data_IF_340723277338
#
_entry.id   IF_340723277338
#
_cell.length_a   1.000
_cell.length_b   1.000
_cell.length_c   1.000
_cell.angle_alpha   90.00
_cell.angle_beta   90.00
_cell.angle_gamma   90.00
#
_symmetry.space_group_name_H-M   'P 1'
#
loop_
_entity.id
_entity.type
_entity.pdbx_description
1 polymer ?
#
# COMPACT_ATOMS: atom_id res chain seq x y z
N UNK A 1 0.59 5.22 -9.30
CA UNK A 1 -1.00 5.70 -8.23
C UNK A 1 -1.77 4.28 -8.91
N UNK A 2 -2.50 3.77 -7.87
CA UNK A 2 -2.64 2.93 -7.94
C UNK A 2 -4.63 2.86 -7.65
N UNK A 3 -5.48 1.94 -7.78
CA UNK A 3 -6.66 1.93 -6.95
C UNK A 3 -6.31 1.99 -5.21
N UNK A 4 -5.67 0.79 -5.24
CA UNK A 4 -5.00 1.36 -3.54
C UNK A 4 -4.47 2.03 -2.91
N UNK A 5 -3.44 2.68 -3.57
CA UNK A 5 -2.80 4.46 -3.66
C UNK A 5 -3.67 5.15 -3.03
N UNK A 6 -5.32 5.26 -3.92
CA UNK A 6 -6.33 6.17 -4.17
C UNK A 6 -7.10 5.77 -2.55
N UNK A 7 -6.99 4.47 -2.26
CA UNK A 7 -7.85 3.90 -0.75
C UNK A 7 -6.82 4.35 0.09
N UNK A 8 -5.65 4.26 0.22
CA UNK A 8 -4.88 4.93 1.64
C UNK A 8 -4.79 6.51 1.71
N UNK A 9 -5.05 6.91 0.33
CA UNK A 9 -5.40 8.49 0.31
C UNK A 9 -6.32 8.61 0.89
N UNK A 10 -7.57 8.22 1.28
CA UNK A 10 -9.08 8.56 1.43
C UNK A 10 -8.85 8.03 2.80
N UNK A 11 -7.77 7.00 3.16
CA UNK A 11 -8.12 6.87 4.47
C UNK A 11 -7.08 7.38 5.65
N UNK A 12 -6.05 8.28 5.08
CA UNK A 12 -5.09 8.61 5.73
C UNK A 12 -6.31 10.28 5.90
N UNK A 13 -7.50 10.67 5.15
CA UNK A 13 -8.31 11.64 5.52
C UNK A 13 -8.86 11.45 6.34
N UNK A 14 -9.56 9.98 6.21
CA UNK A 14 -10.71 9.57 7.24
C UNK A 14 -10.39 8.96 9.02
N UNK A 15 -9.00 8.91 8.92
CA UNK A 15 -8.33 8.23 9.64
C UNK A 15 -7.35 8.64 10.75
N UNK A 16 -6.93 10.23 10.11
CA UNK A 16 -5.99 11.62 10.53
C UNK A 16 -4.18 10.77 10.48
N UNK A 17 -4.06 10.18 9.61
CA UNK A 17 -2.53 9.44 9.40
C UNK A 17 -1.60 10.32 8.48
N UNK A 18 -0.21 10.46 8.61
CA UNK A 18 0.35 10.59 7.62
C UNK A 18 0.80 9.75 6.36
N UNK A 19 0.87 9.61 5.33
CA UNK A 19 1.04 8.95 4.24
C UNK A 19 1.59 9.53 2.83
N UNK A 20 3.19 8.74 3.30
CA UNK A 20 4.27 8.78 2.19
C UNK A 20 4.44 7.97 1.16
N UNK A 21 3.96 8.63 -0.01
CA UNK A 21 3.84 7.75 -1.39
C UNK A 21 5.12 8.10 -1.98
N UNK A 22 6.10 6.84 -2.30
CA UNK A 22 6.96 6.46 -3.31
C UNK A 22 6.63 6.05 -4.73
N UNK A 23 7.05 7.16 -5.96
CA UNK A 23 6.80 6.37 -6.98
C UNK A 23 7.90 7.05 -8.03
N UNK A 24 7.87 6.05 -9.19
CA UNK A 24 8.69 7.12 -9.99
C UNK A 24 7.59 8.01 -11.17
N UNK A 25 8.26 9.47 -11.51
CA UNK A 25 7.92 10.12 -12.40
C UNK A 25 7.06 9.92 -13.36
N UNK A 26 5.69 10.08 -13.42
CA UNK A 26 4.70 9.99 -14.35
C UNK A 26 3.63 8.69 -14.07
N UNK A 27 4.35 8.34 -13.05
CA UNK A 27 3.29 7.06 -11.97
C UNK A 27 2.54 7.46 -10.60
N UNK A 28 2.75 9.05 -10.61
CA UNK A 28 1.86 9.50 -9.44
C UNK A 28 0.45 8.80 -9.56
N UNK A 29 -0.32 9.46 -7.95
CA UNK A 29 -1.69 9.46 -7.70
C UNK A 29 -2.54 10.62 -8.46
N UNK A 30 -3.56 10.22 -8.87
CA UNK A 30 -4.25 11.15 -9.75
C UNK A 30 -4.57 12.84 -8.66
N UNK A 31 -4.11 13.67 -9.61
CA UNK A 31 -4.36 14.72 -8.51
C UNK A 31 -4.91 14.94 -7.36
N UNK A 32 -6.53 14.66 -8.02
CA UNK A 32 -8.19 15.17 -7.26
C UNK A 32 -7.68 14.53 -5.58
N UNK A 33 -7.29 13.29 -5.99
CA UNK A 33 -7.29 12.38 -4.54
C UNK A 33 -5.74 13.43 -2.99
N UNK A 34 -4.91 13.62 -4.03
CA UNK A 34 -3.54 14.43 -3.42
C UNK A 34 -4.42 15.72 -2.82
N UNK A 35 -4.59 16.48 -3.63
CA UNK A 35 -5.57 17.63 -3.36
C UNK A 35 -6.54 17.44 -2.29
N UNK A 36 -7.67 16.54 -2.27
CA UNK A 36 -8.14 16.14 -1.15
C UNK A 36 -7.62 15.46 -0.15
N UNK A 37 -6.40 15.10 0.48
CA UNK A 37 -6.03 14.88 1.37
C UNK A 37 -5.01 15.88 2.22
N UNK A 38 -4.52 16.90 1.24
CA UNK A 38 -4.02 18.17 1.82
C UNK A 38 -2.45 17.86 2.07
N UNK A 39 -2.05 18.37 3.17
CA UNK A 39 -0.84 17.71 4.22
C UNK A 39 -0.22 16.34 4.74
N UNK A 40 -1.43 15.73 4.41
CA UNK A 40 -1.59 14.19 5.01
C UNK A 40 -0.90 13.43 4.31
N UNK A 41 -0.93 14.03 2.99
CA UNK A 41 -0.34 13.41 1.64
C UNK A 41 1.00 13.94 1.27
N UNK A 42 1.65 12.87 1.12
CA UNK A 42 3.41 13.22 0.36
C UNK A 42 3.87 12.60 -0.45
N UNK A 43 4.18 12.90 -1.85
CA UNK A 43 4.55 12.52 -2.79
C UNK A 43 6.39 12.22 -2.59
N UNK A 44 7.12 11.27 -2.51
CA UNK A 44 8.64 11.83 -2.98
C UNK A 44 9.19 10.65 -3.72
N UNK A 45 10.64 10.21 -4.26
CA UNK A 45 11.17 9.96 -4.88
C UNK A 45 11.81 8.85 -4.31
N UNK A 46 12.57 9.24 -3.94
CA UNK A 46 13.13 7.59 -2.88
C UNK A 46 12.18 7.03 -2.05
N UNK A 47 12.96 6.26 -2.41
CA UNK A 47 11.76 4.91 -1.28
C UNK A 47 12.29 4.97 0.18
N UNK A 48 13.65 5.18 0.70
CA UNK A 48 14.40 5.62 1.36
C UNK A 48 12.97 6.66 2.41
N UNK A 49 13.40 7.87 1.81
CA UNK A 49 12.37 9.00 2.39
C UNK A 49 10.81 8.54 2.61
N UNK A 50 10.45 8.00 1.98
CA UNK A 50 8.96 7.04 2.58
C UNK A 50 8.52 6.16 3.76
N UNK A 51 9.69 5.45 3.91
CA UNK A 51 10.12 4.28 5.41
C UNK A 51 10.70 5.10 6.15
N UNK A 52 11.27 6.13 6.12
CA UNK A 52 11.57 6.57 7.41
C UNK A 52 10.78 6.84 8.24
N UNK A 53 11.00 6.38 9.53
CA UNK A 53 10.29 6.21 10.39
C UNK A 53 8.89 6.00 10.57
N UNK A 54 8.31 5.19 9.18
CA UNK A 54 7.34 4.77 9.21
C UNK A 54 6.47 3.23 9.68
N UNK A 55 5.57 3.62 10.53
CA UNK A 55 5.20 2.23 10.90
C UNK A 55 4.73 0.95 10.40
N UNK A 56 4.00 1.60 8.97
CA UNK A 56 3.35 0.74 8.43
C UNK A 56 4.16 1.04 6.35
N UNK A 57 4.57 -0.17 5.98
CA UNK A 57 5.03 -0.35 4.29
C UNK A 57 3.83 -0.92 4.39
N UNK A 58 3.51 -0.53 2.95
CA UNK A 58 2.34 -1.13 1.73
C UNK A 58 3.26 -0.81 0.20
N UNK A 59 3.05 -2.06 -0.15
CA UNK A 59 3.44 -1.97 -1.88
C UNK A 59 2.40 -2.48 -2.27
N UNK A 60 2.24 -2.55 -3.84
CA UNK A 60 1.32 -3.47 -4.98
C UNK A 60 1.78 -3.81 -6.05
N UNK A 61 1.51 -4.94 -6.62
CA UNK A 61 2.17 -5.14 -8.14
C UNK A 61 1.87 -3.75 -8.82
N UNK A 62 3.14 -4.15 -9.69
CA UNK A 62 3.53 -3.26 -10.81
C UNK A 62 2.72 -2.94 -12.12
N UNK A 63 2.67 -4.30 -12.11
CA UNK A 63 2.11 -4.46 -13.65
C UNK A 63 0.49 -5.62 -13.49
N UNK A 64 -0.17 -5.16 -14.13
CA UNK A 64 -1.40 -5.84 -14.48
C UNK A 64 -1.69 -6.87 -15.55
N UNK A 65 -2.26 -8.12 -15.59
CA UNK A 65 -2.02 -8.40 -16.73
C UNK A 65 -2.67 -7.49 -18.09
N UNK A 66 -1.72 -8.21 -18.99
CA UNK A 66 -2.18 -7.65 -20.83
C UNK A 66 -2.15 -6.57 -21.05
N UNK A 67 -0.42 -6.26 -20.65
CA UNK A 67 0.19 -5.01 -21.60
C UNK A 67 1.95 -5.74 -21.33
N UNK A 68 2.08 -6.94 -22.13
CA UNK A 68 3.79 -6.83 -22.37
C UNK A 68 4.54 -5.88 -22.37
N UNK A 69 4.77 -4.80 -23.49
CA UNK A 69 5.34 -4.06 -23.47
C UNK A 69 5.68 -3.06 -22.48
N UNK A 70 4.56 -2.63 -21.70
CA UNK A 70 4.63 -1.59 -20.70
C UNK A 70 4.59 -2.12 -19.58
N UNK A 71 4.83 -3.51 -19.65
CA UNK A 71 5.38 -4.35 -18.34
C UNK A 71 7.01 -4.36 -18.09
N UNK A 72 7.52 -4.53 -19.04
CA UNK A 72 9.09 -4.53 -19.28
C UNK A 72 9.27 -2.90 -18.66
N UNK A 73 9.15 -2.08 -19.50
CA UNK A 73 9.16 -0.40 -18.96
C UNK A 73 8.63 -0.11 -17.36
N UNK A 74 8.00 -0.46 -17.00
CA UNK A 74 7.47 -0.22 -15.68
C UNK A 74 8.20 -1.17 -14.74
N UNK A 75 8.95 -1.89 -15.55
CA UNK A 75 9.47 -3.36 -14.38
C UNK A 75 11.22 -2.48 -13.84
N UNK A 76 11.34 -2.34 -15.22
CA UNK A 76 12.66 -1.10 -15.18
C UNK A 76 12.77 -0.12 -14.04
N UNK A 77 11.15 0.53 -14.39
CA UNK A 77 11.30 1.90 -13.68
C UNK A 77 10.99 1.98 -12.56
N UNK A 78 10.12 0.84 -11.95
CA UNK A 78 10.42 0.63 -10.82
C UNK A 78 10.62 0.09 -9.74
N UNK A 79 12.19 -1.03 -10.56
CA UNK A 79 12.95 -1.88 -9.67
C UNK A 79 14.06 -0.91 -8.22
N UNK A 80 13.72 -0.09 -8.31
CA UNK A 80 14.50 0.92 -7.38
C UNK A 80 13.24 1.10 -5.91
N UNK A 81 12.12 0.69 -6.64
CA UNK A 81 11.54 0.71 -5.09
C UNK A 81 10.61 -0.74 -4.79
N UNK A 82 11.50 -1.29 -4.93
CA UNK A 82 11.63 -2.91 -4.64
C UNK A 82 11.79 -2.90 -2.90
N UNK A 83 10.61 -2.94 -2.31
CA UNK A 83 10.38 -3.37 -0.58
C UNK A 83 10.73 -4.67 -0.28
N UNK A 84 11.86 -4.32 0.16
CA UNK A 84 13.04 -5.84 0.56
C UNK A 84 13.51 -5.24 2.42
N UNK A 85 14.09 -6.13 2.79
CA UNK A 85 14.42 -6.56 4.62
C UNK A 85 15.36 -4.61 4.51
N UNK A 86 16.24 -4.57 3.93
CA UNK A 86 17.64 -3.11 4.06
C UNK A 86 16.14 -1.93 4.01
N UNK A 87 15.65 -2.00 2.99
CA UNK A 87 14.01 -1.17 3.41
C UNK A 87 13.39 -0.95 4.30
N UNK A 88 12.81 -2.09 5.26
CA UNK A 88 12.19 -1.93 6.00
C UNK A 88 12.91 -1.97 7.22
N UNK A 89 14.68 -2.03 7.87
CA UNK A 89 15.16 -1.49 8.06
C UNK A 89 15.73 0.04 8.79
N UNK A 90 15.32 0.61 7.70
CA UNK A 90 15.10 2.27 7.89
C UNK A 90 13.67 2.69 8.28
N UNK A 91 12.89 2.24 8.62
CA UNK A 91 11.48 2.26 9.20
C UNK A 91 11.41 2.48 10.74
N UNK A 92 10.23 2.78 11.33
CA UNK A 92 10.35 2.20 12.80
C UNK A 92 10.57 0.72 13.21
N UNK A 93 10.91 0.95 14.33
CA UNK A 93 11.26 -0.79 14.92
C UNK A 93 10.18 -1.93 15.24
N UNK A 94 8.81 -1.37 15.14
CA UNK A 94 7.65 -2.30 15.45
C UNK A 94 7.01 -2.19 14.11
N UNK A 95 7.59 -1.68 12.47
CA UNK A 95 6.82 -1.35 11.42
C UNK A 95 6.09 -2.94 11.32
N UNK A 96 4.98 -2.59 10.38
CA UNK A 96 4.29 -3.83 9.83
C UNK A 96 4.28 -3.45 8.56
N UNK A 97 4.56 -4.82 7.41
CA UNK A 97 4.41 -4.40 5.88
C UNK A 97 3.51 -5.54 5.65
N UNK A 98 3.01 -4.75 4.51
CA UNK A 98 0.80 -5.31 4.36
C UNK A 98 1.75 -5.09 2.76
N UNK A 99 0.81 -6.38 2.13
CA UNK A 99 0.90 -6.54 0.53
C UNK A 99 -0.67 -7.01 0.02
N UNK A 100 -1.80 -6.06 -0.44
CA UNK A 100 -2.92 -6.74 -0.90
C UNK A 100 -3.02 -8.14 -1.47
N UNK A 101 -2.30 -8.52 -2.26
CA UNK A 101 -2.43 -10.02 -2.60
C UNK A 101 -2.84 -9.65 -4.32
N UNK A 102 -2.46 -10.48 -5.21
CA UNK A 102 -0.89 -11.25 -5.41
C UNK A 102 -0.10 -10.49 -5.27
N UNK A 103 0.94 -10.99 -4.66
CA UNK A 103 2.50 -10.81 -4.85
C UNK A 103 3.47 -11.29 -5.63
N UNK A 104 4.50 -10.51 -6.46
CA UNK A 104 5.47 -11.37 -6.99
C UNK A 104 6.85 -11.05 -6.39
N UNK A 105 7.21 -11.81 -6.08
CA UNK A 105 8.20 -12.41 -5.34
C UNK A 105 9.88 -12.00 -5.91
N UNK A 106 10.76 -10.86 -5.81
CA UNK A 106 11.78 -10.73 -6.90
C UNK A 106 11.45 -9.56 -7.84
N UNK A 107 10.04 -8.99 -7.75
CA UNK A 107 9.84 -7.50 -8.26
C UNK A 107 9.25 -6.69 -7.18
N UNK A 108 7.94 -6.08 -6.98
CA UNK A 108 7.58 -5.54 -5.95
C UNK A 108 8.25 -5.47 -4.57
N UNK A 109 8.52 -7.20 -4.54
CA UNK A 109 8.99 -7.55 -2.84
C UNK A 109 10.02 -8.37 -3.30
N UNK A 110 11.00 -8.31 -1.95
CA UNK A 110 12.31 -9.28 -2.07
C UNK A 110 11.31 -10.54 -2.10
N UNK A 111 12.11 -11.53 -2.49
CA UNK A 111 11.93 -13.11 -2.41
C UNK A 111 11.57 -13.46 -0.83
N UNK A 112 11.99 -13.27 0.00
CA UNK A 112 12.06 -13.41 1.28
C UNK A 112 10.52 -12.50 2.35
N UNK A 113 10.32 -11.95 1.56
CA UNK A 113 9.80 -10.81 2.35
C UNK A 113 8.11 -10.70 3.04
N UNK A 114 7.78 -11.89 2.54
CA UNK A 114 6.57 -12.24 2.88
C UNK A 114 6.70 -13.07 4.00
N UNK A 115 7.67 -13.94 4.08
CA UNK A 115 8.01 -14.39 5.09
C UNK A 115 9.13 -13.92 5.84
N UNK A 116 8.97 -12.38 6.14
CA UNK A 116 9.71 -11.42 7.08
C UNK A 116 8.84 -11.96 8.75
N UNK A 117 9.09 -11.74 9.75
CA UNK A 117 8.13 -11.25 10.76
C UNK A 117 7.45 -10.37 10.83
N UNK A 118 8.08 -9.48 10.06
CA UNK A 118 7.09 -7.89 10.59
C UNK A 118 6.26 -7.84 9.33
N UNK A 119 5.76 -9.21 8.46
CA UNK A 119 4.91 -9.02 7.14
C UNK A 119 3.65 -9.93 7.82
N UNK A 120 2.53 -8.77 7.62
CA UNK A 120 1.43 -9.16 8.03
C UNK A 120 0.38 -9.30 6.66
N UNK A 121 0.74 -9.52 5.57
CA UNK A 121 0.11 -9.74 4.54
C UNK A 121 -0.92 -10.64 4.94
N UNK A 122 -0.13 -11.69 5.36
CA UNK A 122 -1.79 -12.93 5.57
C UNK A 122 -2.84 -12.73 6.59
N UNK A 123 -2.24 -12.01 8.06
CA UNK A 123 -3.75 -11.25 8.18
C UNK A 123 -4.49 -10.40 7.89
N UNK A 124 -3.65 -9.46 6.97
CA UNK A 124 -4.28 -8.63 5.88
C UNK A 124 -5.43 -9.66 4.90
N UNK A 125 -5.27 -10.39 4.34
CA UNK A 125 -5.62 -11.60 3.63
C UNK A 125 -6.80 -11.80 4.16
N UNK A 126 -6.83 -12.43 5.92
CA UNK A 126 -7.88 -13.17 6.47
C UNK A 126 -8.41 -11.93 7.04
N UNK A 127 -8.45 -11.12 7.55
CA UNK A 127 -8.90 -9.48 7.45
C UNK A 127 -10.00 -9.45 6.80
N UNK A 128 -9.77 -9.08 5.58
CA UNK A 128 -10.76 -9.10 4.39
C UNK A 128 -12.37 -9.58 4.81
N UNK A 129 -12.07 -10.87 4.93
CA UNK A 129 -13.45 -11.58 5.36
C UNK A 129 -13.91 -11.00 6.38
N UNK A 130 -13.50 -10.88 7.50
CA UNK A 130 -13.92 -10.65 8.31
C UNK A 130 -14.41 -9.43 8.68
N UNK A 131 -13.71 -8.10 7.84
CA UNK A 131 -14.12 -6.61 7.48
C UNK A 131 -15.61 -6.34 6.65
N UNK A 132 -15.61 -7.06 5.64
CA UNK A 132 -16.99 -7.71 4.97
C UNK A 132 -17.51 -8.08 5.53
N UNK A 133 -17.68 -9.18 6.13
CA UNK A 133 -18.73 -9.54 7.28
C UNK A 133 -19.46 -8.35 7.88
N UNK A 134 -18.58 -8.13 8.65
CA UNK A 134 -19.24 -7.05 9.45
C UNK A 134 -20.20 -5.55 9.19
N UNK A 135 -19.28 -5.54 7.92
CA UNK A 135 -19.63 -4.80 6.98
C UNK A 135 -21.35 -4.51 6.58
N UNK A 136 -21.17 -6.21 5.87
CA UNK A 136 -22.88 -6.80 5.49
C UNK A 136 -23.72 -7.11 6.91
N UNK A 137 -23.27 -7.29 7.57
CA UNK A 137 -24.06 -7.33 8.63
C UNK A 137 -24.21 -5.86 9.60
N UNK A 138 -23.68 -5.15 9.26
CA UNK A 138 -24.16 -3.20 9.62
C UNK A 138 -25.04 -3.03 8.89
N UNK A 139 -24.78 -3.25 7.33
CA UNK A 139 -26.09 -2.95 6.43
C UNK A 139 -27.14 -3.71 6.32
N UNK A 140 -27.41 -4.42 6.66
CA UNK A 140 -28.43 -5.66 6.88
C UNK A 140 -29.33 -5.65 7.54
N UNK A 141 -28.62 -5.48 9.41
CA UNK A 141 -29.13 -5.70 10.42
C UNK A 141 -30.10 -4.10 10.89
N UNK A 142 -31.44 -3.90 10.83
CA UNK A 142 -31.85 -3.08 11.38
C UNK A 142 -31.81 -2.13 12.84
N UNK A 143 -31.05 -3.11 13.22
CA UNK A 143 -31.17 -2.57 14.74
C UNK A 143 -29.72 -1.30 15.00
N UNK A 144 -28.69 -1.97 13.95
CA UNK A 144 -27.45 -0.85 13.70
C UNK A 144 -28.09 0.32 13.00
N UNK A 145 -29.20 0.46 12.52
CA UNK A 145 -29.59 1.66 11.99
C UNK A 145 -30.30 2.80 13.33
N UNK A 146 -30.18 2.55 13.98
CA UNK A 146 -31.05 3.45 14.98
C UNK A 146 -30.22 3.64 16.40
N UNK A 147 -28.73 3.58 16.26
CA UNK A 147 -28.30 3.66 17.34
C UNK A 147 -27.59 5.34 17.16
#
# INVERSE_FOLDING_TARGET
GNNMCNSYIEAAIQFDFQLRIACPEGYEPNPKFVAQAGDRVQIVRDPKDAVRDAHLVSTDVWTSMGQEEETARRLERFAPYQVNRALLDLAAPDVLFMHCLPAHRGEEISIDLLDDPRSVAWDQAENRLHAQKALLEYLVEPAYHHA
#
